data_IF_184468306854
#
_entry.id   IF_184468306854
#
_cell.length_a   1.000
_cell.length_b   1.000
_cell.length_c   1.000
_cell.angle_alpha   90.00
_cell.angle_beta   90.00
_cell.angle_gamma   90.00
#
_symmetry.space_group_name_H-M   'P 1'
#
loop_
_entity.id
_entity.type
_entity.pdbx_description
1 polymer ?
#
# COMPACT_ATOMS: atom_id res chain seq x y z
N UNK A 1 -19.51 14.08 3.87
CA UNK A 1 -18.82 12.72 3.32
C UNK A 1 -17.29 12.16 4.73
N UNK A 2 -17.40 10.94 4.82
CA UNK A 2 -16.98 10.25 5.95
C UNK A 2 -15.67 10.05 5.22
N UNK A 3 -14.47 10.19 5.91
CA UNK A 3 -12.78 9.86 5.33
C UNK A 3 -13.31 8.10 5.06
N UNK A 4 -12.55 7.98 3.54
CA UNK A 4 -12.48 6.33 3.43
C UNK A 4 -11.88 5.74 4.48
N UNK A 5 -12.37 4.69 5.02
CA UNK A 5 -11.81 3.65 6.16
C UNK A 5 -10.31 3.93 5.40
N UNK A 6 -9.12 4.16 6.24
CA UNK A 6 -7.80 4.19 5.88
C UNK A 6 -7.53 3.14 6.63
N UNK A 7 -6.50 2.24 5.54
CA UNK A 7 -5.78 1.07 5.96
C UNK A 7 -4.97 1.84 7.15
N UNK A 8 -4.88 0.95 8.05
CA UNK A 8 -4.53 1.17 9.26
C UNK A 8 -2.92 0.80 8.85
N UNK A 9 -2.10 1.93 9.91
CA UNK A 9 -0.77 2.54 9.68
C UNK A 9 0.15 1.12 9.41
N UNK A 10 -0.36 0.07 10.64
CA UNK A 10 0.49 -1.25 10.87
C UNK A 10 0.42 -1.94 9.85
N UNK A 11 -0.95 -1.89 8.62
CA UNK A 11 -1.16 -2.39 7.56
C UNK A 11 -0.37 -2.13 6.48
N UNK A 12 -0.30 -0.59 5.91
CA UNK A 12 0.74 0.10 5.28
C UNK A 12 2.12 0.12 5.44
N UNK A 13 2.42 -0.01 6.15
CA UNK A 13 3.65 -0.22 6.94
C UNK A 13 4.38 -1.56 6.68
N UNK A 14 3.55 -2.82 6.69
CA UNK A 14 3.69 -4.34 5.80
C UNK A 14 3.79 -4.21 4.60
N UNK A 15 2.67 -3.60 3.78
CA UNK A 15 2.97 -3.71 2.44
C UNK A 15 4.35 -2.79 1.61
N UNK A 16 4.51 -1.91 2.30
CA UNK A 16 5.92 -1.19 2.06
C UNK A 16 6.72 -2.05 2.40
N UNK A 17 6.79 -2.68 3.45
CA UNK A 17 7.94 -3.52 3.58
C UNK A 17 8.34 -4.69 2.90
N UNK A 18 7.43 -5.48 2.55
CA UNK A 18 7.05 -6.59 1.55
C UNK A 18 7.61 -6.05 -0.25
N UNK A 19 7.02 -4.43 -0.43
CA UNK A 19 7.80 -4.19 -1.62
C UNK A 19 8.81 -3.65 -1.86
N UNK A 20 9.48 -3.25 -0.70
CA UNK A 20 10.84 -3.26 -0.54
C UNK A 20 11.80 -3.91 -0.36
N UNK A 21 10.94 -5.05 0.35
CA UNK A 21 12.27 -6.59 0.12
C UNK A 21 12.11 -7.20 -1.19
N UNK A 22 11.15 -6.85 -2.14
CA UNK A 22 11.65 -7.43 -3.66
C UNK A 22 10.23 -8.81 -3.46
N UNK A 23 9.90 -8.93 -2.10
CA UNK A 23 8.41 -10.17 -2.31
C UNK A 23 7.51 -9.75 -3.37
N UNK A 24 7.30 -8.51 -3.66
CA UNK A 24 5.80 -8.43 -4.14
C UNK A 24 6.24 -6.55 -5.02
N UNK A 25 5.18 -6.81 -5.88
CA UNK A 25 5.36 -5.36 -6.82
C UNK A 25 4.70 -4.81 -6.38
N UNK A 26 4.68 -3.15 -6.60
CA UNK A 26 4.33 -2.06 -6.07
C UNK A 26 2.50 -2.26 -7.17
N UNK A 27 2.19 -2.94 -8.07
CA UNK A 27 1.19 -3.03 -8.81
C UNK A 27 0.18 -4.43 -8.34
N UNK A 28 0.98 -5.46 -7.62
CA UNK A 28 0.42 -6.50 -7.23
C UNK A 28 -0.12 -6.00 -5.73
N UNK A 29 0.30 -4.86 -5.37
CA UNK A 29 0.34 -4.55 -4.09
C UNK A 29 -0.88 -3.64 -3.79
N UNK A 30 -1.05 -2.79 -5.03
CA UNK A 30 -2.65 -1.99 -5.24
C UNK A 30 -3.16 -3.04 -5.90
N UNK A 31 -3.71 -4.08 -6.15
CA UNK A 31 -4.84 -4.43 -6.62
C UNK A 31 -5.05 -5.13 -5.71
N UNK A 32 -4.52 -6.30 -4.49
CA UNK A 32 -4.62 -7.17 -3.39
C UNK A 32 -5.28 -5.82 -2.23
N UNK A 33 -4.51 -4.87 -2.19
CA UNK A 33 -5.33 -3.98 -1.72
C UNK A 33 -6.36 -3.00 -1.84
N UNK A 34 -6.92 -3.03 -2.92
CA UNK A 34 -7.37 -2.61 -3.92
C UNK A 34 -7.43 -0.85 -3.59
N UNK A 35 -5.96 -0.58 -3.77
CA UNK A 35 -5.67 0.76 -3.57
C UNK A 35 -5.30 1.06 -5.22
N UNK A 36 -4.73 2.60 -5.44
CA UNK A 36 -3.97 2.79 -6.45
C UNK A 36 -2.59 2.44 -6.24
N UNK A 37 -1.56 2.31 -7.47
CA UNK A 37 0.04 2.17 -7.25
C UNK A 37 0.27 3.42 -6.85
N UNK A 38 -0.46 4.48 -7.48
CA UNK A 38 0.41 6.00 -6.64
C UNK A 38 -0.11 6.28 -5.27
N UNK A 39 -0.97 5.20 -4.56
CA UNK A 39 -1.11 5.51 -3.12
C UNK A 39 -0.05 4.83 -2.62
N UNK A 40 0.25 3.55 -3.16
CA UNK A 40 1.71 2.36 -2.47
C UNK A 40 2.56 3.48 -2.83
N UNK A 41 2.94 4.10 -4.28
CA UNK A 41 4.22 5.15 -3.87
C UNK A 41 4.39 6.39 -3.24
N UNK A 42 3.34 6.41 -2.76
CA UNK A 42 3.20 8.09 -1.83
C UNK A 42 3.70 7.34 -0.29
N UNK A 43 3.12 5.74 -0.40
CA UNK A 43 3.67 5.61 0.99
C UNK A 43 5.37 5.17 0.99
N UNK A 44 6.08 5.10 0.31
CA UNK A 44 7.81 4.81 0.25
C UNK A 44 7.89 6.25 0.34
N UNK A 45 7.59 7.21 -0.20
CA UNK A 45 8.25 8.59 -0.33
C UNK A 45 7.90 9.10 1.55
#
# INVERSE_FOLDING_TARGET
MGRPPAIPAEKKARIVLSVLAGEMTIAEAARKEKVSEQSIGRWKA
#
